data_IF_622776215532
#
_entry.id   IF_622776215532
#
_cell.length_a   1.000
_cell.length_b   1.000
_cell.length_c   1.000
_cell.angle_alpha   90.00
_cell.angle_beta   90.00
_cell.angle_gamma   90.00
#
_symmetry.space_group_name_H-M   'P 1'
#
loop_
_entity.id
_entity.type
_entity.pdbx_description
1 polymer ?
#
# COMPACT_ATOMS: atom_id res chain seq x y z
N UNK A 1 14.56 -4.08 -0.90
CA UNK A 1 13.10 -3.86 -1.53
C UNK A 1 12.33 -3.26 -1.03
N UNK A 2 11.50 -2.00 -1.69
CA UNK A 2 10.74 -1.43 -0.95
C UNK A 2 8.93 -1.98 -1.26
N UNK A 3 8.39 -2.28 -0.42
CA UNK A 3 6.86 -2.94 -1.13
C UNK A 3 5.63 -1.41 -0.19
N UNK A 4 5.12 -1.70 -1.13
CA UNK A 4 3.62 -1.36 -1.44
C UNK A 4 2.67 -1.76 -1.02
N UNK A 5 2.10 -2.23 -0.44
CA UNK A 5 0.21 -2.52 -0.21
C UNK A 5 -0.65 -2.09 0.08
N UNK A 6 -1.38 -1.70 -0.49
CA UNK A 6 -3.06 -1.24 -0.85
C UNK A 6 -3.57 -2.30 -0.52
N UNK A 7 -4.98 -2.21 0.04
CA UNK A 7 -5.86 -3.62 1.41
C UNK A 7 -7.01 -2.72 1.72
N UNK A 8 -8.00 -3.48 2.02
CA UNK A 8 -9.41 -2.93 2.58
C UNK A 8 -9.14 -2.14 3.42
N UNK A 9 -10.33 -1.60 4.24
CA UNK A 9 -10.78 -1.26 5.31
C UNK A 9 -11.25 -2.05 6.15
N UNK A 10 -12.13 -3.00 5.90
CA UNK A 10 -12.47 -3.98 7.03
C UNK A 10 -11.51 -4.92 7.79
N UNK A 11 -11.65 -5.68 8.49
CA UNK A 11 -11.05 -6.42 9.50
C UNK A 11 -9.93 -7.38 8.68
N UNK A 12 -10.36 -7.90 7.59
CA UNK A 12 -9.59 -8.82 6.68
C UNK A 12 -9.10 -7.79 5.90
N UNK A 13 -8.82 -6.85 5.64
CA UNK A 13 -8.36 -5.67 4.94
C UNK A 13 -7.12 -5.29 5.52
N UNK A 14 -7.50 -4.79 7.01
CA UNK A 14 -6.53 -4.31 8.14
C UNK A 14 -5.24 -5.73 8.24
N UNK A 15 -6.01 -6.99 8.10
CA UNK A 15 -5.37 -8.18 8.86
C UNK A 15 -4.20 -9.01 7.71
N UNK A 16 -4.48 -8.38 6.63
CA UNK A 16 -3.53 -9.03 5.41
C UNK A 16 -2.20 -7.61 5.52
N UNK A 17 -2.75 -6.76 6.07
CA UNK A 17 -1.51 -5.49 6.67
C UNK A 17 -0.61 -5.76 7.63
N UNK A 18 -1.27 -6.43 9.08
CA UNK A 18 -0.63 -6.96 9.60
C UNK A 18 0.37 -8.41 9.38
N UNK A 19 -0.29 -9.22 8.58
CA UNK A 19 0.53 -10.44 8.23
C UNK A 19 1.72 -9.77 7.62
N UNK A 20 1.42 -9.34 6.13
CA UNK A 20 2.77 -8.25 5.50
C UNK A 20 4.03 -7.91 6.80
N UNK A 21 3.30 -7.20 7.15
CA UNK A 21 4.37 -6.22 8.39
C UNK A 21 5.42 -7.18 8.92
N UNK A 22 4.78 -8.45 9.00
CA UNK A 22 5.78 -9.57 9.78
C UNK A 22 6.90 -9.91 8.62
N UNK A 23 6.93 -9.98 7.31
CA UNK A 23 7.71 -10.49 6.15
C UNK A 23 8.47 -9.26 6.25
N UNK A 24 7.88 -7.85 5.94
CA UNK A 24 8.65 -7.02 5.27
C UNK A 24 9.46 -5.83 6.33
N UNK A 25 10.27 -5.45 6.33
CA UNK A 25 10.77 -4.27 7.48
C UNK A 25 10.68 -3.36 6.66
N UNK A 26 10.94 -3.03 5.29
CA UNK A 26 10.65 -1.86 4.57
C UNK A 26 9.46 -1.68 3.29
N UNK A 27 8.24 -1.53 4.39
CA UNK A 27 6.69 -1.32 3.62
C UNK A 27 5.76 -0.28 3.63
N UNK A 28 5.64 0.41 3.04
CA UNK A 28 4.54 1.47 2.96
C UNK A 28 3.30 1.07 2.91
N UNK A 29 1.80 1.05 3.88
CA UNK A 29 0.41 0.44 3.44
C UNK A 29 -0.07 1.63 3.24
N UNK A 30 -1.20 1.07 2.70
CA UNK A 30 -2.58 2.04 1.72
C UNK A 30 -3.59 1.21 2.16
N UNK A 31 -4.69 1.88 2.38
CA UNK A 31 -5.77 1.51 2.32
C UNK A 31 -7.42 2.07 1.16
N UNK A 32 -8.21 1.48 1.36
CA UNK A 32 -9.52 2.45 0.35
C UNK A 32 -10.46 1.20 0.44
N UNK A 33 -11.24 2.13 0.77
CA UNK A 33 -12.58 0.99 0.53
C UNK A 33 -13.28 0.63 -0.74
N UNK A 34 -13.63 1.52 -1.15
CA UNK A 34 -13.89 0.87 -3.14
C UNK A 34 -13.91 2.15 -4.17
N UNK A 35 -14.08 1.84 -5.52
CA UNK A 35 -14.07 2.76 -6.79
C UNK A 35 -13.13 3.64 -7.09
N UNK A 36 -13.25 4.63 -6.61
CA UNK A 36 -12.36 6.31 -6.72
C UNK A 36 -11.41 5.99 -5.46
N UNK A 37 -11.81 5.85 -4.31
CA UNK A 37 -10.37 5.50 -3.38
C UNK A 37 -8.64 4.53 -3.95
N UNK A 38 -9.18 3.71 -4.71
CA UNK A 38 -8.68 2.37 -5.09
C UNK A 38 -7.75 3.14 -5.76
N UNK A 39 -8.61 4.09 -6.92
CA UNK A 39 -7.53 4.42 -7.79
C UNK A 39 -6.66 5.49 -7.29
N UNK A 40 -7.23 6.68 -6.61
CA UNK A 40 -6.43 7.48 -5.65
C UNK A 40 -5.18 6.78 -5.19
N UNK A 41 -5.29 5.74 -4.39
CA UNK A 41 -4.18 4.80 -3.60
C UNK A 41 -3.34 4.41 -4.64
N UNK A 42 -3.73 3.60 -5.99
CA UNK A 42 -2.48 3.51 -7.11
C UNK A 42 -1.74 4.32 -7.40
N UNK A 43 -2.42 5.80 -7.64
CA UNK A 43 -1.60 6.62 -8.56
C UNK A 43 -0.37 7.15 -7.36
N UNK A 44 -0.89 7.16 -5.98
CA UNK A 44 -0.08 7.63 -5.20
C UNK A 44 1.30 6.55 -4.80
N UNK A 45 1.01 5.30 -5.69
CA UNK A 45 1.72 4.00 -5.28
C UNK A 45 2.95 4.48 -6.35
N UNK A 46 2.28 5.33 -7.82
CA UNK A 46 3.14 5.02 -8.81
C UNK A 46 3.93 6.22 -8.36
N UNK A 47 3.30 7.34 -7.99
CA UNK A 47 4.02 8.34 -7.79
C UNK A 47 5.13 8.21 -6.73
N UNK A 48 5.13 7.71 -5.63
CA UNK A 48 6.04 7.12 -5.00
C UNK A 48 7.33 6.37 -5.54
N UNK A 49 6.87 5.39 -6.15
CA UNK A 49 7.72 4.22 -7.26
C UNK A 49 8.30 5.59 -7.82
N UNK A 50 7.94 6.44 -8.52
CA UNK A 50 8.80 7.21 -9.21
C UNK A 50 9.81 8.06 -8.99
N UNK A 51 9.53 8.79 -7.19
CA UNK A 51 10.10 9.67 -6.96
C UNK A 51 11.63 9.15 -6.66
N UNK A 52 11.39 7.48 -6.02
CA UNK A 52 12.21 6.50 -5.81
C UNK A 52 13.16 6.44 -6.29
N UNK A 53 13.38 6.32 -7.65
CA UNK A 53 13.84 6.22 -9.01
C UNK A 53 14.60 7.23 -9.26
N UNK A 54 14.69 8.41 -9.32
CA UNK A 54 15.28 10.10 -9.09
C UNK A 54 16.48 10.00 -7.81
N UNK A 55 16.28 9.33 -7.06
CA UNK A 55 17.20 9.13 -5.93
C UNK A 55 18.26 8.17 -6.06
#
# INVERSE_FOLDING_TARGET
MQVYHLSHIDLDGYACQLVSKQFFKNIQCYNANYGREVSARIYEILNAIAQSKEN
#
